data_IF_537528589639
#
_entry.id   IF_537528589639
#
_cell.length_a   1.000
_cell.length_b   1.000
_cell.length_c   1.000
_cell.angle_alpha   90.00
_cell.angle_beta   90.00
_cell.angle_gamma   90.00
#
_symmetry.space_group_name_H-M   'P 1'
#
loop_
_entity.id
_entity.type
_entity.pdbx_description
1 polymer ?
#
# COMPACT_ATOMS: atom_id res chain seq x y z
N UNK A 1 -36.70 -3.45 -24.65
CA UNK A 1 -36.22 -3.27 -23.09
C UNK A 1 -36.51 -4.12 -22.20
N UNK A 2 -35.06 -4.63 -21.30
CA UNK A 2 -34.58 -5.04 -20.43
C UNK A 2 -33.37 -4.89 -19.35
N UNK A 3 -33.57 -3.47 -18.46
CA UNK A 3 -32.66 -2.93 -18.29
C UNK A 3 -32.02 -4.29 -17.34
N UNK A 4 -30.95 -4.20 -17.65
CA UNK A 4 -29.90 -5.04 -16.30
C UNK A 4 -30.13 -4.11 -15.29
N UNK A 5 -30.56 -4.52 -14.07
CA UNK A 5 -30.10 -3.65 -13.14
C UNK A 5 -28.93 -3.87 -12.20
N UNK A 6 -28.28 -2.87 -12.24
CA UNK A 6 -26.56 -2.78 -11.75
C UNK A 6 -27.19 -2.65 -9.73
N UNK A 7 -27.12 -3.88 -9.72
CA UNK A 7 -26.71 -4.00 -8.30
C UNK A 7 -25.48 -3.15 -7.91
N UNK A 8 -25.69 -2.79 -7.11
CA UNK A 8 -24.21 -1.79 -6.75
C UNK A 8 -23.24 -2.48 -5.84
N UNK A 9 -22.08 -2.78 -6.80
CA UNK A 9 -21.13 -3.55 -5.78
C UNK A 9 -20.64 -3.13 -4.55
N UNK A 10 -21.15 -3.82 -3.34
CA UNK A 10 -20.82 -2.75 -2.18
C UNK A 10 -19.63 -3.59 -1.60
N UNK A 11 -18.50 -2.37 -1.99
CA UNK A 11 -17.28 -3.41 -2.11
C UNK A 11 -16.46 -3.37 -0.41
N UNK A 12 -17.42 -3.18 0.74
CA UNK A 12 -17.59 -3.48 1.91
C UNK A 12 -18.08 -4.88 2.21
N UNK A 13 -19.07 -5.17 1.72
CA UNK A 13 -20.23 -6.80 2.03
C UNK A 13 -19.12 -8.01 1.55
N UNK A 14 -17.83 -7.58 1.47
CA UNK A 14 -17.46 -8.59 0.74
C UNK A 14 -15.85 -8.74 1.34
N UNK A 15 -15.91 -10.02 2.58
CA UNK A 15 -14.87 -9.98 3.64
C UNK A 15 -13.76 -10.36 3.71
N UNK A 16 -13.08 -10.43 1.72
CA UNK A 16 -12.05 -10.65 1.31
C UNK A 16 -11.12 -9.58 0.20
N UNK A 17 -11.17 -8.71 0.67
CA UNK A 17 -9.88 -7.66 0.21
C UNK A 17 -9.40 -8.40 -1.00
N UNK A 18 -8.56 -8.99 -0.67
CA UNK A 18 -8.27 -9.86 -1.86
C UNK A 18 -8.66 -10.02 -3.23
N UNK A 19 -9.70 -10.54 -2.70
CA UNK A 19 -10.71 -11.21 -3.64
C UNK A 19 -11.96 -9.90 -4.73
N UNK A 20 -11.93 -9.18 -4.10
CA UNK A 20 -12.70 -7.64 -3.99
C UNK A 20 -11.44 -7.12 -5.53
N UNK A 21 -10.63 -7.01 -4.80
CA UNK A 21 -9.26 -6.51 -5.80
C UNK A 21 -9.08 -6.93 -6.80
N UNK A 22 -9.13 -8.40 -6.94
CA UNK A 22 -9.07 -9.23 -8.28
C UNK A 22 -10.18 -9.06 -9.11
N UNK A 23 -11.20 -8.86 -8.67
CA UNK A 23 -12.80 -8.81 -9.11
C UNK A 23 -12.60 -7.29 -10.28
N UNK A 24 -12.30 -6.26 -9.08
CA UNK A 24 -11.69 -5.18 -9.82
C UNK A 24 -10.73 -4.59 -10.76
N UNK A 25 -9.54 -5.59 -10.54
CA UNK A 25 -8.36 -5.43 -11.65
C UNK A 25 -8.83 -6.34 -12.86
N UNK A 26 -10.03 -7.15 -12.88
CA UNK A 26 -10.65 -7.63 -14.22
C UNK A 26 -11.33 -6.38 -14.78
N UNK A 27 -12.05 -6.04 -13.76
CA UNK A 27 -12.80 -4.79 -14.79
C UNK A 27 -12.04 -3.64 -15.17
N UNK A 28 -11.17 -3.41 -14.08
CA UNK A 28 -10.37 -2.14 -14.85
C UNK A 28 -9.29 -2.22 -15.71
N UNK A 29 -8.59 -3.41 -15.28
CA UNK A 29 -7.49 -3.25 -16.08
C UNK A 29 -7.19 -4.79 -17.09
N UNK A 30 -8.19 -5.41 -17.77
CA UNK A 30 -8.41 -6.44 -18.31
C UNK A 30 -6.40 -6.75 -19.21
N UNK A 31 -5.98 -7.36 -18.78
CA UNK A 31 -4.52 -7.88 -19.39
C UNK A 31 -3.24 -8.25 -18.97
N UNK A 32 -3.55 -7.50 -17.74
CA UNK A 32 -1.89 -7.49 -17.14
C UNK A 32 -2.27 -8.33 -15.53
N UNK A 33 -1.82 -9.53 -16.34
CA UNK A 33 -1.35 -10.62 -15.16
C UNK A 33 0.11 -10.70 -14.51
N UNK A 34 0.97 -10.07 -15.81
CA UNK A 34 2.51 -10.23 -15.22
C UNK A 34 2.66 -9.88 -14.00
N UNK A 35 2.64 -11.02 -12.92
CA UNK A 35 3.33 -11.15 -11.46
C UNK A 35 4.92 -11.50 -12.23
N UNK A 36 5.94 -10.57 -11.84
CA UNK A 36 6.65 -10.83 -12.30
C UNK A 36 7.16 -11.60 -10.79
N UNK A 37 8.64 -12.52 -10.79
CA UNK A 37 8.62 -13.55 -9.84
C UNK A 37 8.61 -12.54 -8.43
N UNK A 38 8.31 -12.78 -7.37
CA UNK A 38 8.20 -11.65 -6.34
C UNK A 38 9.20 -12.33 -5.18
N UNK A 39 10.42 -10.99 -5.55
CA UNK A 39 11.38 -11.05 -4.26
C UNK A 39 11.47 -9.77 -3.48
N UNK A 40 10.98 -10.35 -1.90
CA UNK A 40 10.99 -9.10 -1.45
C UNK A 40 12.41 -8.27 -0.77
N UNK A 41 13.67 -8.57 -1.31
CA UNK A 41 14.54 -7.97 -1.68
C UNK A 41 14.86 -6.95 -2.67
N UNK A 42 14.22 -7.38 -3.48
CA UNK A 42 13.96 -6.29 -4.77
C UNK A 42 13.28 -4.90 -4.91
N UNK A 43 12.75 -4.58 -3.70
CA UNK A 43 11.47 -3.38 -3.47
C UNK A 43 12.05 -1.77 -3.72
N UNK A 44 13.61 -1.96 -3.13
CA UNK A 44 14.19 -0.74 -3.31
C UNK A 44 15.48 -0.49 -4.51
N UNK A 45 15.50 -1.87 -5.48
CA UNK A 45 16.67 -1.77 -5.94
C UNK A 45 16.83 -1.03 -7.43
N UNK A 46 15.63 -0.59 -7.98
CA UNK A 46 15.81 0.19 -8.87
C UNK A 46 14.52 1.19 -8.95
N UNK A 47 14.81 2.34 -9.87
CA UNK A 47 13.63 3.44 -10.18
C UNK A 47 12.35 3.91 -9.78
N UNK A 48 11.83 2.90 -8.97
CA UNK A 48 9.80 2.37 -8.84
C UNK A 48 9.24 3.58 -7.60
N UNK A 49 9.98 5.06 -8.33
CA UNK A 49 9.78 6.22 -7.45
C UNK A 49 9.97 6.44 -5.96
N UNK A 50 11.58 5.70 -5.82
CA UNK A 50 12.64 6.46 -4.80
C UNK A 50 12.98 7.71 -5.19
N UNK A 51 12.55 8.59 -4.17
CA UNK A 51 12.70 9.95 -3.60
C UNK A 51 13.58 10.35 -2.85
N UNK A 52 14.35 11.25 -2.77
CA UNK A 52 15.32 11.75 -1.62
C UNK A 52 14.81 13.13 -1.33
N UNK A 53 14.27 13.12 0.25
CA UNK A 53 13.51 14.43 0.61
C UNK A 53 14.84 15.06 1.58
N UNK A 54 15.51 15.82 1.30
CA UNK A 54 16.26 16.74 2.45
C UNK A 54 15.46 17.72 3.46
N UNK A 55 15.30 18.07 4.34
CA UNK A 55 15.11 18.79 5.68
C UNK A 55 15.59 19.86 5.39
N UNK A 56 15.45 21.04 5.46
CA UNK A 56 16.01 22.20 5.12
C UNK A 56 16.61 22.96 6.72
N UNK A 57 15.54 22.07 7.47
CA UNK A 57 15.56 22.67 8.98
C UNK A 57 16.92 21.89 9.38
N UNK A 58 16.52 20.61 9.67
CA UNK A 58 17.46 19.74 10.15
C UNK A 58 18.71 19.39 10.07
N UNK A 59 18.81 19.29 7.78
CA UNK A 59 19.47 18.80 7.03
C UNK A 59 19.88 17.16 7.17
N UNK A 60 18.53 16.50 7.87
CA UNK A 60 18.49 15.15 7.52
C UNK A 60 17.67 14.53 6.04
N UNK A 61 18.10 13.40 5.78
CA UNK A 61 17.95 13.15 4.62
C UNK A 61 17.19 12.10 4.76
N UNK A 62 15.92 11.91 4.05
CA UNK A 62 15.11 10.95 4.41
C UNK A 62 14.62 10.41 3.10
N UNK A 63 14.94 8.74 2.85
CA UNK A 63 14.16 7.85 1.31
C UNK A 63 12.35 8.22 1.20
N UNK A 64 12.25 8.20 0.37
CA UNK A 64 10.60 8.63 -0.09
C UNK A 64 10.75 7.49 -0.77
N UNK A 65 9.45 6.81 -0.99
CA UNK A 65 8.89 5.71 -1.94
C UNK A 65 7.69 5.81 -2.28
N UNK A 66 7.05 5.47 -3.86
CA UNK A 66 5.89 5.29 -4.34
C UNK A 66 4.96 4.68 -3.64
N UNK A 67 3.58 4.48 -3.77
CA UNK A 67 2.68 3.27 -3.62
C UNK A 67 3.57 2.18 -4.14
N UNK A 68 4.11 2.30 -5.71
CA UNK A 68 4.17 1.11 -6.41
C UNK A 68 5.46 0.00 -5.31
N UNK A 69 6.31 1.08 -4.81
CA UNK A 69 6.82 0.10 -3.82
C UNK A 69 6.74 -0.89 -2.96
N UNK A 70 6.09 -0.07 -2.11
CA UNK A 70 4.89 -0.67 -1.18
C UNK A 70 4.15 -1.75 -1.48
N UNK A 71 3.92 -1.87 -2.74
CA UNK A 71 2.74 -2.78 -3.11
C UNK A 71 3.85 -3.68 -3.95
N UNK A 72 5.06 -3.73 -4.22
CA UNK A 72 6.00 -5.03 -4.77
C UNK A 72 6.57 -5.42 -3.25
N UNK A 73 6.96 -4.76 -2.57
CA UNK A 73 7.46 -5.43 -1.16
C UNK A 73 6.08 -5.75 -0.27
N UNK A 74 4.86 -5.83 -0.74
CA UNK A 74 4.04 -6.60 0.21
C UNK A 74 3.52 -7.34 -0.89
N UNK A 75 4.24 -7.72 -1.76
CA UNK A 75 3.73 -9.12 -3.08
C UNK A 75 1.94 -8.93 -3.07
N UNK A 76 1.56 -7.15 -3.43
CA UNK A 76 0.16 -6.99 -4.01
C UNK A 76 0.15 -5.74 -5.08
N UNK A 77 -1.27 -5.70 -5.33
CA UNK A 77 -1.43 -4.64 -6.37
C UNK A 77 -1.30 -3.54 -5.80
N UNK A 78 -0.91 -2.14 -6.71
CA UNK A 78 -1.15 -0.79 -5.94
C UNK A 78 -2.54 -0.33 -5.72
N UNK A 79 -3.61 -1.23 -6.33
CA UNK A 79 -5.00 -0.89 -6.16
C UNK A 79 -5.37 -2.14 -4.60
N UNK A 80 -4.87 -2.57 -4.29
CA UNK A 80 -4.91 -3.38 -2.69
C UNK A 80 -4.46 -2.45 -1.75
N UNK A 81 -3.17 -1.90 -2.24
CA UNK A 81 -2.60 -1.10 -1.40
C UNK A 81 -3.49 0.40 -0.44
N UNK A 82 -4.49 0.95 -2.00
CA UNK A 82 -4.94 2.25 -1.68
C UNK A 82 -6.31 1.95 -1.33
N UNK A 83 -7.00 0.24 -1.44
CA UNK A 83 -8.27 0.62 -0.86
C UNK A 83 -7.61 -0.42 0.76
N UNK A 84 -6.72 -1.00 1.02
CA UNK A 84 -6.22 -1.06 2.82
C UNK A 84 -6.11 0.29 3.45
N UNK A 85 -5.36 1.62 2.52
CA UNK A 85 -5.79 2.93 2.54
C UNK A 85 -7.17 3.46 2.93
N UNK A 86 -8.05 3.03 2.27
CA UNK A 86 -9.21 3.42 2.40
C UNK A 86 -10.03 3.03 3.67
N UNK A 87 -9.88 1.66 3.81
CA UNK A 87 -10.59 0.57 4.99
C UNK A 87 -10.01 0.86 5.88
N UNK A 88 -8.75 1.61 6.24
CA UNK A 88 -7.95 2.10 7.25
C UNK A 88 -6.99 0.61 7.84
N UNK A 89 -7.03 -0.01 6.92
CA UNK A 89 -5.91 -1.13 7.33
C UNK A 89 -4.74 -0.63 7.61
N UNK A 90 -4.11 0.12 6.60
CA UNK A 90 -3.14 0.92 6.60
C UNK A 90 -3.29 1.92 6.94
N UNK A 91 -2.42 3.20 7.68
CA UNK A 91 -2.90 4.27 7.54
C UNK A 91 -2.58 5.41 6.69
N UNK A 92 -3.47 6.30 5.90
CA UNK A 92 -2.85 6.80 4.95
C UNK A 92 -1.81 8.00 5.33
N UNK A 93 -1.07 7.47 4.12
CA UNK A 93 0.32 8.64 4.53
C UNK A 93 0.06 10.06 3.85
N UNK A 94 0.56 10.89 5.02
CA UNK A 94 0.30 12.51 4.84
C UNK A 94 1.20 13.16 3.49
N UNK A 95 2.27 12.98 3.62
CA UNK A 95 3.54 12.89 2.74
C UNK A 95 3.05 12.47 1.11
N UNK A 96 2.64 14.04 0.49
CA UNK A 96 1.54 13.99 -0.67
C UNK A 96 2.74 14.60 -1.14
N UNK A 97 3.67 14.32 -1.91
CA UNK A 97 4.40 15.19 -2.94
C UNK A 97 4.08 15.56 -3.66
N UNK A 98 3.50 16.45 -4.41
CA UNK A 98 2.67 17.32 -4.96
C UNK A 98 3.41 18.80 -5.00
N UNK A 99 3.12 19.35 -6.20
CA UNK A 99 2.87 20.88 -6.06
C UNK A 99 1.69 21.62 -5.83
N UNK A 100 1.81 22.32 -5.05
CA UNK A 100 0.87 22.92 -4.99
C UNK A 100 0.01 23.43 -5.75
N UNK A 101 -1.32 23.15 -6.63
CA UNK A 101 -2.26 23.41 -7.48
C UNK A 101 -1.79 22.29 -8.87
N UNK A 102 -1.57 20.96 -8.36
CA UNK A 102 -0.80 20.12 -9.43
C UNK A 102 -2.33 19.43 -9.76
N UNK A 103 -3.20 19.37 -11.08
CA UNK A 103 -4.88 18.53 -11.09
C UNK A 103 -4.60 17.30 -11.04
N UNK A 104 -3.63 16.62 -10.61
CA UNK A 104 -3.42 15.12 -10.67
C UNK A 104 -3.33 14.41 -8.86
N UNK A 105 -3.58 15.60 -8.35
CA UNK A 105 -3.44 15.05 -7.03
C UNK A 105 -1.92 15.02 -6.47
N UNK A 106 -1.82 14.89 -4.29
CA UNK A 106 -0.28 14.65 -4.26
C UNK A 106 0.17 13.37 -4.13
N UNK A 107 1.29 12.96 -4.34
CA UNK A 107 2.03 11.39 -4.42
C UNK A 107 1.80 10.88 -3.07
N UNK A 108 1.02 9.66 -2.57
CA UNK A 108 1.97 9.12 -1.25
C UNK A 108 3.07 8.76 -1.41
N UNK A 109 3.90 9.33 -0.46
CA UNK A 109 5.14 8.62 -0.15
C UNK A 109 5.53 7.86 1.67
N UNK A 110 6.05 6.72 1.43
CA UNK A 110 6.62 6.11 2.45
C UNK A 110 7.65 6.27 2.18
N UNK A 111 7.79 6.09 3.79
CA UNK A 111 9.44 6.42 4.21
C UNK A 111 10.06 4.47 4.05
N UNK A 112 11.21 4.36 4.13
CA UNK A 112 12.16 3.35 3.84
C UNK A 112 12.11 2.65 5.55
N UNK A 113 11.51 2.93 6.60
CA UNK A 113 11.30 2.55 8.00
C UNK A 113 9.65 2.35 8.13
N UNK A 114 8.43 3.17 7.34
CA UNK A 114 7.47 2.40 7.35
C UNK A 114 7.39 0.94 5.84
N UNK A 115 7.90 1.05 5.02
CA UNK A 115 7.69 -0.55 4.23
C UNK A 115 8.46 -1.30 5.23
N UNK A 116 9.86 -1.56 5.57
CA UNK A 116 10.71 -2.06 6.15
C UNK A 116 9.66 -2.89 7.32
N UNK A 117 9.33 -1.81 8.17
CA UNK A 117 8.39 -2.15 9.14
C UNK A 117 7.23 -3.09 8.98
N UNK A 118 6.74 -3.17 8.02
CA UNK A 118 4.97 -3.48 7.11
C UNK A 118 5.74 -4.78 6.82
N UNK A 119 6.52 -5.02 6.21
CA UNK A 119 7.26 -6.11 5.58
C UNK A 119 7.17 -7.07 6.55
N UNK A 120 8.13 -7.09 8.01
CA UNK A 120 8.48 -7.88 9.23
C UNK A 120 6.84 -8.05 9.19
N UNK A 121 6.28 -7.36 9.90
CA UNK A 121 4.58 -7.46 10.40
C UNK A 121 3.81 -8.37 9.56
N UNK A 122 3.77 -7.97 8.20
CA UNK A 122 3.18 -9.08 7.26
C UNK A 122 3.89 -10.19 7.02
N UNK A 123 5.10 -10.50 7.22
CA UNK A 123 5.62 -11.66 7.46
C UNK A 123 5.24 -12.33 8.86
N UNK A 124 5.15 -11.88 9.59
CA UNK A 124 5.22 -12.57 10.72
C UNK A 124 3.55 -12.85 10.87
N UNK A 125 2.94 -12.25 10.29
CA UNK A 125 1.08 -11.97 10.38
C UNK A 125 0.76 -13.36 9.06
N UNK A 126 1.82 -13.81 8.59
CA UNK A 126 1.38 -14.77 7.23
C UNK A 126 0.88 -14.30 5.93
N UNK A 127 0.87 -12.65 5.87
CA UNK A 127 0.37 -12.03 4.74
C UNK A 127 0.98 -12.05 3.56
N UNK A 128 2.26 -12.54 3.57
CA UNK A 128 3.49 -12.49 2.46
C UNK A 128 3.55 -13.96 1.70
N UNK A 129 2.44 -15.12 2.49
CA UNK A 129 2.74 -16.76 2.26
C UNK A 129 1.87 -16.98 0.83
N UNK A 130 2.07 -17.80 0.19
CA UNK A 130 1.25 -18.47 -0.76
C UNK A 130 -0.08 -18.92 -0.07
N UNK A 131 0.26 -19.81 1.31
CA UNK A 131 -1.41 -19.75 1.81
C UNK A 131 -1.56 -18.56 2.84
N UNK A 132 -1.71 -17.70 2.50
CA UNK A 132 -2.17 -15.77 2.68
C UNK A 132 -3.51 -15.92 4.30
N UNK A 133 -3.22 -16.05 5.21
CA UNK A 133 -4.48 -16.08 6.37
C UNK A 133 -5.16 -14.36 5.57
N UNK A 134 -6.74 -13.94 5.82
CA UNK A 134 -7.33 -13.15 5.62
C UNK A 134 -6.66 -12.39 6.83
N UNK A 135 -6.93 -10.93 6.61
CA UNK A 135 -5.98 -9.84 7.25
C UNK A 135 -7.06 -9.66 8.89
N UNK A 136 -8.21 -9.98 8.40
CA UNK A 136 -8.95 -9.63 10.27
C UNK A 136 -8.51 -10.68 10.93
N UNK A 137 -8.06 -12.02 10.47
CA UNK A 137 -7.32 -13.01 11.36
C UNK A 137 -6.26 -12.70 11.74
N UNK A 138 -5.63 -11.77 11.69
CA UNK A 138 -4.33 -11.30 11.79
C UNK A 138 -4.66 -9.99 12.60
N UNK A 139 -3.17 -9.65 13.56
CA UNK A 139 -2.70 -8.27 14.11
C UNK A 139 -2.48 -7.38 12.89
N UNK A 140 -2.33 -7.33 11.90
CA UNK A 140 -1.60 -6.58 10.68
C UNK A 140 -1.96 -4.98 11.37
N UNK A 141 -2.99 -4.83 10.99
CA UNK A 141 -3.78 -3.80 10.71
C UNK A 141 -3.50 -3.00 12.30
N UNK A 142 -3.64 -3.21 13.48
CA UNK A 142 -3.69 -2.84 14.92
C UNK A 142 -1.98 -2.34 15.01
N UNK A 143 -1.08 -3.11 14.61
CA UNK A 143 0.75 -3.35 14.44
C UNK A 143 1.11 -2.09 13.60
N UNK A 144 0.38 -2.12 12.47
CA UNK A 144 0.99 -1.14 11.24
C UNK A 144 0.22 0.40 11.57
N UNK A 145 -1.33 0.47 12.37
CA UNK A 145 -1.07 1.57 12.98
C UNK A 145 -0.29 2.14 13.64
N UNK A 146 0.03 1.26 15.11
CA UNK A 146 1.39 1.59 16.25
C UNK A 146 2.49 1.85 15.26
N UNK A 147 2.78 0.97 14.43
CA UNK A 147 4.38 1.56 13.81
C UNK A 147 4.11 2.59 13.18
N UNK A 148 3.25 3.24 12.71
CA UNK A 148 2.83 4.45 11.85
C UNK A 148 3.31 5.59 12.92
N UNK A 149 2.50 5.56 14.06
CA UNK A 149 2.67 6.06 15.62
C UNK A 149 3.75 6.95 15.77
N UNK A 150 4.90 5.45 15.77
CA UNK A 150 6.04 5.52 16.35
C UNK A 150 6.72 6.18 15.32
N UNK A 151 7.18 6.02 14.50
CA UNK A 151 7.79 6.72 13.41
C UNK A 151 7.00 8.10 13.01
N UNK A 152 6.00 8.73 13.61
CA UNK A 152 5.22 9.82 13.53
C UNK A 152 6.47 10.90 14.25
N UNK A 153 5.90 10.04 15.64
CA UNK A 153 6.61 10.87 17.02
C UNK A 153 7.98 11.34 16.86
N UNK A 154 8.71 10.77 15.87
CA UNK A 154 10.05 10.40 15.54
C UNK A 154 10.73 9.97 17.03
N UNK A 155 10.88 8.71 16.85
CA UNK A 155 12.01 7.86 17.88
C UNK A 155 13.02 8.76 17.83
N UNK A 156 13.59 9.10 18.83
CA UNK A 156 14.62 9.98 18.71
C UNK A 156 16.46 9.68 19.04
#
# INVERSE_FOLDING_TARGET
MSTLSGDAFDPNAIDDVDRVVEELAKEYYPGNNSQAPWEPAGWDNVPRGRRVQRDPETGRVTELFLIGALAFAMNRKPLTIRLWERKGIIPKVQQAAGREGSQHGGRRLYTRAQIEGMIVIAREDGLLSNDRRPIESTNFTPRVAALFDRLAVGDT
#
